data_IF_411008803067
#
_entry.id   IF_411008803067
#
_cell.length_a   1.000
_cell.length_b   1.000
_cell.length_c   1.000
_cell.angle_alpha   90.00
_cell.angle_beta   90.00
_cell.angle_gamma   90.00
#
_symmetry.space_group_name_H-M   'P 1'
#
loop_
_entity.id
_entity.type
_entity.pdbx_description
1 polymer ?
#
# COMPACT_ATOMS: atom_id res chain seq x y z
N UNK A 1 -9.17 20.37 -39.41
CA UNK A 1 -7.99 21.25 -38.85
C UNK A 1 -7.91 19.94 -37.70
N UNK A 2 -6.84 19.96 -38.01
CA UNK A 2 -5.95 18.96 -37.24
C UNK A 2 -6.53 18.33 -36.19
N UNK A 3 -6.04 16.97 -37.11
CA UNK A 3 -6.51 15.52 -35.74
C UNK A 3 -5.10 15.27 -35.28
N UNK A 4 -4.31 15.72 -33.92
CA UNK A 4 -3.26 15.34 -32.89
C UNK A 4 -3.20 13.81 -32.84
N UNK A 5 -2.51 12.90 -33.73
CA UNK A 5 -2.35 12.04 -33.74
C UNK A 5 -1.00 11.83 -33.17
N UNK A 6 -0.86 11.85 -31.88
CA UNK A 6 0.28 11.58 -30.94
C UNK A 6 1.24 10.27 -30.75
N UNK A 7 1.90 9.66 -31.70
CA UNK A 7 2.46 8.21 -31.25
C UNK A 7 2.85 8.18 -29.74
N UNK A 8 2.00 7.50 -28.72
CA UNK A 8 2.47 7.24 -27.82
C UNK A 8 2.63 5.76 -28.04
N UNK A 9 3.54 5.14 -27.21
CA UNK A 9 4.13 3.57 -27.26
C UNK A 9 3.10 3.26 -26.77
N UNK A 10 2.17 2.33 -27.34
CA UNK A 10 0.94 1.64 -26.23
C UNK A 10 1.54 0.80 -25.47
N UNK A 11 1.15 0.99 -24.23
CA UNK A 11 1.88 -0.12 -23.51
C UNK A 11 0.89 -1.50 -23.48
N UNK A 12 1.43 -2.57 -22.93
CA UNK A 12 1.01 -4.07 -22.70
C UNK A 12 0.58 -4.17 -21.97
N UNK A 13 -0.65 -4.35 -21.75
CA UNK A 13 -1.71 -4.59 -20.58
C UNK A 13 -1.31 -6.01 -20.38
N UNK A 14 -1.43 -6.54 -19.36
CA UNK A 14 -0.96 -8.12 -19.25
C UNK A 14 -1.95 -8.44 -18.31
N UNK A 15 -2.56 -7.65 -17.63
CA UNK A 15 -3.81 -8.45 -16.49
C UNK A 15 -4.36 -7.00 -16.22
N UNK A 16 -5.96 -7.41 -16.67
CA UNK A 16 -6.97 -6.31 -15.91
C UNK A 16 -7.64 -6.88 -15.01
N UNK A 17 -8.52 -6.06 -14.30
CA UNK A 17 -9.40 -6.90 -13.41
C UNK A 17 -10.31 -5.37 -12.59
N UNK A 18 -11.24 -5.65 -12.16
CA UNK A 18 -12.11 -4.93 -11.75
C UNK A 18 -12.55 -5.46 -9.94
N UNK A 19 -12.33 -4.06 -9.02
CA UNK A 19 -12.25 -4.42 -7.47
C UNK A 19 -13.78 -3.44 -6.53
N UNK A 20 -14.09 -4.17 -6.12
CA UNK A 20 -15.19 -3.53 -5.10
C UNK A 20 -14.71 -2.13 -4.73
N UNK A 21 -14.97 -1.01 -4.87
CA UNK A 21 -14.54 -0.03 -3.70
C UNK A 21 -15.21 -0.06 -2.77
N UNK A 22 -14.47 -0.64 -0.99
CA UNK A 22 -15.01 -0.73 -0.41
C UNK A 22 -15.15 0.50 0.24
N UNK A 23 -16.41 1.35 0.74
CA UNK A 23 -16.32 2.37 1.66
C UNK A 23 -15.40 2.24 2.70
N UNK A 24 -14.62 3.04 3.66
CA UNK A 24 -13.88 3.36 4.38
C UNK A 24 -14.90 3.47 5.53
N UNK A 25 -14.98 2.81 6.25
CA UNK A 25 -15.25 3.42 8.01
C UNK A 25 -14.13 3.80 8.33
N UNK A 26 -14.43 5.68 8.08
CA UNK A 26 -13.40 6.46 8.78
C UNK A 26 -14.18 6.83 10.37
N UNK A 27 -14.85 6.91 10.58
CA UNK A 27 -15.62 6.83 12.17
C UNK A 27 -15.51 5.65 12.98
N UNK A 28 -15.35 4.69 12.60
CA UNK A 28 -14.70 3.44 13.23
C UNK A 28 -13.22 3.10 13.35
N UNK A 29 -12.54 3.37 12.31
CA UNK A 29 -10.99 3.76 12.30
C UNK A 29 -10.28 4.30 13.23
N UNK A 30 -11.13 5.74 13.33
CA UNK A 30 -10.62 6.65 14.34
C UNK A 30 -10.88 6.37 16.21
N UNK A 31 -12.33 5.39 16.23
CA UNK A 31 -12.35 5.17 17.40
C UNK A 31 -11.46 3.49 17.89
N UNK A 32 -11.47 2.84 16.73
CA UNK A 32 -10.22 1.74 17.11
C UNK A 32 -8.68 2.62 16.98
N UNK A 33 -8.13 3.45 16.39
CA UNK A 33 -7.44 4.09 16.67
C UNK A 33 -7.40 4.72 18.11
N UNK A 34 -8.15 5.24 18.37
CA UNK A 34 -8.75 6.18 19.71
C UNK A 34 -8.42 4.56 21.11
N UNK A 35 -8.91 3.45 20.99
CA UNK A 35 -8.70 2.47 21.50
C UNK A 35 -7.60 1.34 21.46
N UNK A 36 -7.17 1.44 20.69
CA UNK A 36 -6.33 0.41 20.36
C UNK A 36 -4.62 0.67 20.15
N UNK A 37 -4.35 1.94 19.43
CA UNK A 37 -3.80 2.14 19.08
C UNK A 37 -2.55 2.74 20.61
N UNK A 38 -1.50 1.87 20.29
CA UNK A 38 -0.35 1.96 21.88
C UNK A 38 0.10 3.25 21.34
N UNK A 39 0.16 4.10 22.52
CA UNK A 39 1.08 5.59 22.32
C UNK A 39 2.18 5.67 23.50
N UNK A 40 2.46 4.99 23.96
CA UNK A 40 3.70 4.45 24.97
C UNK A 40 5.14 5.17 24.32
N UNK A 41 5.95 5.14 24.58
CA UNK A 41 7.07 5.49 24.03
C UNK A 41 8.13 4.55 24.49
N UNK A 42 7.84 3.79 23.70
CA UNK A 42 8.25 2.00 23.63
C UNK A 42 9.48 2.46 22.63
N UNK A 43 10.68 1.75 23.04
CA UNK A 43 11.57 1.51 22.01
C UNK A 43 11.38 0.94 20.38
N UNK A 44 11.34 1.14 19.46
CA UNK A 44 10.66 0.34 18.12
C UNK A 44 12.17 0.17 17.03
N UNK A 45 13.38 -0.03 17.39
CA UNK A 45 14.19 -0.89 17.35
C UNK A 45 14.73 -1.93 17.39
N UNK A 46 14.93 -2.54 16.06
CA UNK A 46 15.04 -4.09 15.85
C UNK A 46 16.12 -4.50 15.13
N UNK A 47 16.08 -5.38 14.98
CA UNK A 47 17.36 -6.18 13.75
C UNK A 47 16.84 -5.92 12.46
N UNK A 48 17.41 -6.61 11.19
CA UNK A 48 16.98 -6.19 9.98
C UNK A 48 16.05 -7.92 9.63
N UNK A 49 16.68 -8.69 10.51
CA UNK A 49 16.20 -9.88 11.14
C UNK A 49 14.62 -10.20 11.08
N UNK A 50 14.73 -9.33 12.15
CA UNK A 50 13.04 -9.34 13.01
C UNK A 50 12.39 -8.08 12.00
N UNK A 51 12.52 -7.50 11.56
CA UNK A 51 12.01 -6.91 10.45
C UNK A 51 11.45 -7.19 9.47
N UNK A 52 12.33 -8.46 8.99
CA UNK A 52 11.23 -9.06 7.56
C UNK A 52 11.00 -10.48 8.52
N UNK A 53 10.93 -10.72 9.38
CA UNK A 53 10.15 -12.18 10.38
C UNK A 53 8.90 -11.47 10.75
N UNK A 54 8.71 -10.08 10.90
CA UNK A 54 7.40 -9.51 11.28
C UNK A 54 6.30 -8.44 10.35
N UNK A 55 6.82 -8.39 8.64
CA UNK A 55 6.44 -7.38 8.18
C UNK A 55 6.82 -7.72 6.55
N UNK A 56 7.33 -8.86 6.64
CA UNK A 56 7.28 -9.49 4.92
C UNK A 56 6.66 -10.48 4.75
N UNK A 57 5.48 -10.62 3.81
CA UNK A 57 5.05 -11.97 3.65
C UNK A 57 5.57 -12.56 2.05
N UNK A 58 5.07 -13.76 1.46
CA UNK A 58 5.32 -14.37 0.67
C UNK A 58 4.61 -13.40 -0.75
N UNK A 59 5.68 -13.12 -1.23
CA UNK A 59 5.00 -12.36 -2.59
C UNK A 59 4.61 -10.53 -2.44
N UNK A 60 5.00 -10.16 -1.15
CA UNK A 60 4.98 -9.24 -1.14
C UNK A 60 6.46 -8.23 -2.32
N UNK A 61 6.58 -7.18 -2.47
CA UNK A 61 7.28 -6.50 -3.42
C UNK A 61 8.27 -5.43 -2.57
N UNK A 62 9.71 -5.55 -2.24
CA UNK A 62 10.36 -4.41 -2.06
C UNK A 62 11.05 -3.29 -2.58
N UNK A 63 11.08 -1.85 -2.34
CA UNK A 63 11.28 -0.79 -3.11
C UNK A 63 12.66 -0.65 -2.54
N UNK A 64 13.59 -0.29 -2.67
CA UNK A 64 14.58 0.96 -2.34
C UNK A 64 15.10 1.76 -3.66
N UNK A 65 15.73 2.87 -2.58
CA UNK A 65 16.18 3.98 -3.85
C UNK A 65 18.11 4.01 -3.33
#
# INVERSE_FOLDING_TARGET
>A
MTSVDSPHRALKVLEAGEGAFHPVDVDGFREWVRDHKDRSLTPRLMTEREAVERFVDDGDYLAYD
#
